data_IF_134077434474
#
_entry.id   IF_134077434474
#
_cell.length_a   1.000
_cell.length_b   1.000
_cell.length_c   1.000
_cell.angle_alpha   90.00
_cell.angle_beta   90.00
_cell.angle_gamma   90.00
#
_symmetry.space_group_name_H-M   'P 1'
#
loop_
_entity.id
_entity.type
_entity.pdbx_description
1 polymer ?
#
# COMPACT_ATOMS: atom_id res chain seq x y z
N UNK A 1 -9.76 -23.58 1.28
CA UNK A 1 -10.39 -22.94 0.45
C UNK A 1 -10.07 -23.05 -0.67
N UNK A 2 -10.68 -23.56 -2.11
CA UNK A 2 -10.28 -24.09 -3.21
C UNK A 2 -10.65 -22.90 -3.65
N UNK A 3 -11.23 -21.75 -3.79
CA UNK A 3 -11.64 -21.08 -4.70
C UNK A 3 -10.79 -20.25 -5.57
N UNK A 4 -10.78 -19.67 -6.47
CA UNK A 4 -9.73 -19.24 -7.38
C UNK A 4 -9.72 -17.72 -7.14
N UNK A 5 -8.24 -17.01 -6.81
CA UNK A 5 -8.86 -15.42 -6.40
C UNK A 5 -7.77 -15.04 -7.59
N UNK A 6 -7.36 -14.39 -8.34
CA UNK A 6 -6.57 -13.78 -8.99
C UNK A 6 -6.69 -12.11 -8.49
N UNK A 7 -4.68 -11.73 -8.85
CA UNK A 7 -4.73 -10.46 -7.92
C UNK A 7 -3.71 -9.74 -9.20
N UNK A 8 -4.21 -9.08 -10.34
CA UNK A 8 -3.51 -7.92 -10.71
C UNK A 8 -2.89 -6.81 -9.93
N UNK A 9 -1.66 -6.67 -9.68
CA UNK A 9 -0.77 -5.88 -9.30
C UNK A 9 -0.19 -6.53 -7.93
N UNK A 10 -0.07 -8.36 -7.56
CA UNK A 10 0.06 -8.32 -6.99
C UNK A 10 1.03 -8.64 -6.17
N UNK A 11 2.00 -8.26 -6.92
CA UNK A 11 3.67 -8.27 -6.58
C UNK A 11 3.86 -6.86 -5.48
N UNK A 12 2.88 -5.78 -5.68
CA UNK A 12 3.22 -4.86 -4.68
C UNK A 12 2.87 -5.16 -3.17
N UNK A 13 3.27 -4.11 -2.46
CA UNK A 13 3.42 -4.04 -1.20
C UNK A 13 1.90 -4.94 -0.28
N UNK A 14 0.85 -4.72 -0.92
CA UNK A 14 -0.60 -4.83 -0.61
C UNK A 14 -0.80 -6.49 -0.81
N UNK A 15 -0.33 -6.27 -1.92
CA UNK A 15 -0.56 -7.76 -2.38
C UNK A 15 0.28 -9.30 -2.19
N UNK A 16 1.57 -9.05 -1.72
CA UNK A 16 2.55 -9.64 -0.79
C UNK A 16 2.09 -9.90 0.14
N UNK A 17 1.52 -9.14 1.17
CA UNK A 17 0.77 -9.39 2.28
C UNK A 17 -0.53 -10.12 2.27
N UNK A 18 -1.05 -10.07 1.14
CA UNK A 18 -2.74 -10.48 1.34
C UNK A 18 -2.37 -11.69 0.86
N UNK A 19 -1.67 -12.15 -0.26
CA UNK A 19 -0.98 -13.49 -0.26
C UNK A 19 -1.01 -14.21 0.50
N UNK A 20 -0.03 -13.97 1.63
CA UNK A 20 0.80 -14.30 2.76
C UNK A 20 -0.41 -14.66 3.65
N UNK A 21 -0.91 -13.89 3.89
CA UNK A 21 -2.20 -14.02 4.87
C UNK A 21 -3.24 -15.33 3.84
N UNK A 22 -3.74 -14.89 3.31
CA UNK A 22 -4.65 -16.24 2.45
C UNK A 22 -3.79 -17.22 2.73
N UNK A 23 -2.74 -17.40 2.24
CA UNK A 23 -1.88 -18.35 1.93
C UNK A 23 -2.06 -19.29 4.01
N UNK A 24 -1.71 -18.52 4.78
CA UNK A 24 -1.88 -18.78 6.22
C UNK A 24 -3.48 -19.16 6.67
N UNK A 25 -4.17 -18.75 6.25
CA UNK A 25 -5.79 -19.41 6.13
C UNK A 25 -5.98 -20.31 5.13
N UNK A 26 -5.25 -21.04 4.42
CA UNK A 26 -5.41 -22.19 3.83
C UNK A 26 -5.72 -21.85 2.47
N UNK A 27 -5.93 -20.85 1.82
CA UNK A 27 -6.46 -20.56 0.56
C UNK A 27 -5.17 -20.99 -0.55
N UNK A 28 -5.40 -21.86 -1.29
CA UNK A 28 -4.25 -22.51 -2.65
C UNK A 28 -4.24 -22.68 -3.73
N UNK A 29 -5.63 -21.59 -4.17
CA UNK A 29 -6.04 -21.48 -5.52
C UNK A 29 -5.85 -19.38 -5.84
N UNK A 30 -4.02 -19.33 -5.96
CA UNK A 30 -4.05 -17.95 -6.06
C UNK A 30 -2.94 -17.43 -7.33
N UNK A 31 -3.50 -16.65 -8.14
CA UNK A 31 -2.89 -16.61 -9.30
C UNK A 31 -2.54 -14.66 -9.28
N UNK A 32 -1.19 -14.57 -9.27
CA UNK A 32 -0.97 -12.89 -9.01
C UNK A 32 -0.26 -12.84 -10.68
N UNK A 33 -0.56 -11.52 -11.25
CA UNK A 33 -0.42 -10.73 -12.24
C UNK A 33 -0.06 -9.61 -11.94
N UNK A 34 1.98 -9.26 -12.29
CA UNK A 34 2.44 -8.23 -12.15
C UNK A 34 3.69 -7.86 -12.93
N UNK A 35 3.45 -6.66 -13.61
CA UNK A 35 4.90 -6.51 -14.29
C UNK A 35 6.41 -6.34 -13.90
N UNK A 36 6.09 -6.01 -12.44
CA UNK A 36 7.18 -5.79 -11.62
C UNK A 36 8.14 -6.84 -11.60
N UNK A 37 9.06 -7.47 -12.14
CA UNK A 37 9.79 -8.08 -12.56
C UNK A 37 10.37 -8.27 -11.20
N UNK A 38 11.16 -7.67 -10.66
CA UNK A 38 11.98 -8.21 -9.11
C UNK A 38 10.87 -8.44 -7.74
N UNK A 39 9.79 -7.92 -7.96
CA UNK A 39 9.13 -7.92 -6.72
C UNK A 39 7.99 -9.27 -7.35
N UNK A 40 8.31 -9.81 -8.61
CA UNK A 40 7.38 -11.34 -9.08
C UNK A 40 8.36 -11.90 -8.05
N UNK A 41 9.61 -12.25 -8.91
CA UNK A 41 10.70 -13.26 -8.22
C UNK A 41 10.55 -12.67 -6.45
N UNK A 42 10.54 -11.76 -6.24
CA UNK A 42 10.21 -11.89 -4.44
C UNK A 42 9.07 -12.69 -3.98
N UNK A 43 8.37 -12.70 -4.39
CA UNK A 43 6.97 -13.42 -4.58
C UNK A 43 7.25 -15.00 -4.51
N UNK A 44 7.90 -15.33 -5.60
CA UNK A 44 7.74 -16.36 -6.43
C UNK A 44 9.00 -17.30 -5.04
N UNK A 45 9.93 -16.42 -4.72
CA UNK A 45 10.49 -17.39 -3.65
C UNK A 45 9.97 -17.09 -1.78
N UNK A 46 9.14 -16.47 -1.87
CA UNK A 46 8.57 -16.32 -0.34
C UNK A 46 7.20 -17.14 -0.52
N UNK A 47 6.55 -17.61 -1.51
CA UNK A 47 5.57 -18.32 -1.59
C UNK A 47 5.44 -19.22 -2.89
N UNK A 48 6.65 -19.98 -2.79
CA UNK A 48 6.75 -21.00 -4.19
C UNK A 48 5.31 -21.63 -5.01
N UNK A 49 4.14 -21.94 -3.89
CA UNK A 49 3.10 -22.62 -4.64
C UNK A 49 2.00 -21.65 -4.98
N UNK A 50 2.66 -20.45 -4.98
CA UNK A 50 1.21 -19.42 -5.77
C UNK A 50 1.83 -19.52 -7.52
N UNK A 51 0.97 -19.48 -8.17
CA UNK A 51 0.78 -19.12 -9.50
C UNK A 51 1.12 -17.38 -10.04
N UNK A 52 2.42 -17.01 -9.82
CA UNK A 52 3.11 -15.34 -10.32
C UNK A 52 3.60 -15.66 -11.85
N UNK A 53 2.39 -14.48 -12.65
CA UNK A 53 2.76 -14.30 -13.92
C UNK A 53 3.49 -13.03 -14.06
N UNK A 54 4.86 -12.73 -14.46
CA UNK A 54 5.43 -11.67 -14.84
C UNK A 54 4.88 -11.07 -15.93
N UNK A 55 3.69 -10.16 -16.11
CA UNK A 55 2.74 -9.69 -17.16
C UNK A 55 2.56 -8.41 -16.72
N UNK A 56 2.40 -7.25 -18.23
CA UNK A 56 1.76 -5.91 -18.16
C UNK A 56 -0.12 -6.22 -18.19
N UNK A 57 -0.73 -6.01 -17.25
CA UNK A 57 -2.07 -6.03 -17.32
C UNK A 57 -2.65 -4.49 -18.07
N UNK A 58 -1.83 -3.70 -18.72
CA UNK A 58 -2.60 -2.72 -19.31
C UNK A 58 -2.65 -3.20 -21.09
N UNK A 59 -2.51 -4.65 -21.55
CA UNK A 59 -2.17 -5.30 -22.67
C UNK A 59 -2.62 -6.61 -22.50
N UNK A 60 -3.97 -7.01 -23.44
CA UNK A 60 -4.57 -7.83 -23.26
C UNK A 60 -3.77 -9.01 -24.00
N UNK A 61 -3.17 -10.25 -23.74
CA UNK A 61 -2.48 -11.67 -23.68
C UNK A 61 -3.40 -12.67 -23.03
N UNK A 62 -2.34 -13.49 -23.14
CA UNK A 62 -2.66 -15.24 -22.77
C UNK A 62 -3.01 -15.31 -21.33
N UNK A 63 -2.58 -14.18 -20.27
CA UNK A 63 -2.47 -14.20 -19.06
C UNK A 63 -4.27 -14.16 -18.95
N UNK A 64 -5.31 -13.35 -19.66
CA UNK A 64 -6.80 -13.35 -19.33
C UNK A 64 -7.35 -14.63 -19.47
N UNK A 65 -6.33 -16.02 -19.66
CA UNK A 65 -6.97 -17.23 -19.46
C UNK A 65 -7.22 -17.58 -17.78
N UNK A 66 -6.49 -16.97 -17.24
CA UNK A 66 -6.33 -17.14 -15.10
C UNK A 66 -8.14 -16.32 -14.75
N UNK A 67 -8.52 -15.68 -15.44
CA UNK A 67 -10.18 -15.32 -15.26
C UNK A 67 -11.02 -16.12 -15.54
N UNK A 68 -10.75 -17.09 -16.38
CA UNK A 68 -11.63 -18.58 -16.50
C UNK A 68 -11.49 -19.61 -15.07
N UNK A 69 -12.88 -19.52 -14.85
CA UNK A 69 -13.01 -19.98 -13.61
C UNK A 69 -12.50 -19.23 -12.34
N UNK A 70 -12.13 -18.20 -12.32
CA UNK A 70 -11.86 -16.79 -11.02
C UNK A 70 -12.92 -16.80 -10.52
N UNK A 71 -13.15 -17.15 -8.95
CA UNK A 71 -14.61 -16.69 -8.39
C UNK A 71 -14.02 -15.38 -7.34
N UNK A 72 -12.81 -14.99 -7.37
CA UNK A 72 -12.88 -13.36 -7.02
C UNK A 72 -11.36 -12.72 -7.82
N UNK A 73 -11.89 -11.70 -8.48
CA UNK A 73 -10.27 -10.60 -8.65
C UNK A 73 -10.33 -9.36 -7.25
N UNK A 74 -9.15 -9.34 -6.95
CA UNK A 74 -8.83 -8.03 -6.30
C UNK A 74 -8.06 -7.20 -7.41
N UNK A 75 -8.27 -6.00 -7.49
CA UNK A 75 -7.59 -5.34 -8.24
C UNK A 75 -6.54 -3.89 -7.68
N UNK A 76 -5.47 -4.90 -7.76
CA UNK A 76 -4.21 -3.82 -6.66
C UNK A 76 -3.05 -3.04 -7.63
N UNK A 77 -3.46 -3.40 -8.45
CA UNK A 77 -2.36 -2.55 -9.53
C UNK A 77 -2.64 -0.72 -9.27
N UNK A 78 -1.48 -0.03 -9.27
CA UNK A 78 -1.47 1.11 -9.00
C UNK A 78 -0.43 1.55 -9.82
N UNK A 79 0.23 2.44 -10.49
CA UNK A 79 1.26 3.50 -10.10
C UNK A 79 0.98 4.73 -9.33
N UNK A 80 2.15 4.42 -8.47
CA UNK A 80 2.33 5.67 -7.15
C UNK A 80 2.93 6.65 -7.62
N UNK A 81 4.21 6.55 -8.41
CA UNK A 81 4.99 7.38 -8.33
C UNK A 81 5.70 7.61 -9.86
N UNK A 82 6.28 8.76 -10.36
CA UNK A 82 7.00 8.85 -12.03
C UNK A 82 6.99 10.06 -12.33
N UNK A 83 7.04 10.72 -13.28
CA UNK A 83 7.11 11.95 -13.92
C UNK A 83 6.66 11.88 -15.41
N UNK A 84 6.45 10.39 -16.18
CA UNK A 84 5.63 10.68 -16.85
C UNK A 84 3.83 10.29 -17.16
N UNK A 85 3.11 10.97 -17.21
CA UNK A 85 2.30 10.96 -17.77
C UNK A 85 1.19 9.68 -17.99
N UNK A 86 1.86 9.58 -19.45
CA UNK A 86 1.46 7.98 -19.65
C UNK A 86 2.00 6.37 -19.02
N UNK A 87 2.73 6.77 -18.50
CA UNK A 87 2.61 5.49 -17.40
C UNK A 87 1.44 5.41 -16.70
N UNK A 88 0.95 6.53 -15.87
CA UNK A 88 -0.22 6.62 -15.14
C UNK A 88 -1.56 5.93 -15.79
N UNK A 89 -1.83 6.61 -17.41
CA UNK A 89 -2.51 6.43 -17.93
C UNK A 89 -2.50 5.13 -18.40
N UNK A 90 -1.45 3.87 -18.47
CA UNK A 90 -1.36 2.70 -19.14
C UNK A 90 -1.41 1.83 -18.11
N UNK A 91 -1.16 2.26 -16.40
CA UNK A 91 -0.88 1.49 -15.53
C UNK A 91 -2.12 1.34 -14.65
N UNK A 92 -2.73 2.78 -14.38
CA UNK A 92 -4.02 2.71 -13.43
C UNK A 92 -5.68 2.44 -14.65
N UNK A 93 -5.35 3.23 -15.32
CA UNK A 93 -6.16 3.47 -16.63
C UNK A 93 -6.56 2.41 -17.86
N UNK A 94 -6.15 2.14 -18.30
CA UNK A 94 -5.37 0.86 -19.14
C UNK A 94 -5.64 -0.31 -18.64
N UNK A 95 -4.94 -0.80 -18.02
CA UNK A 95 -5.02 -1.98 -16.88
C UNK A 95 -6.22 -1.82 -16.56
N UNK A 96 -7.19 -0.64 -16.03
CA UNK A 96 -8.61 -1.21 -15.73
C UNK A 96 -9.49 -1.66 -16.84
N UNK A 97 -9.27 -0.85 -17.43
CA UNK A 97 -10.31 -1.24 -18.73
C UNK A 97 -10.35 -2.61 -19.16
N UNK A 98 -9.20 -3.09 -19.05
CA UNK A 98 -8.67 -4.79 -19.66
C UNK A 98 -8.98 -5.71 -18.25
N UNK A 99 -8.62 -5.38 -17.41
CA UNK A 99 -9.42 -6.35 -16.24
C UNK A 99 -10.87 -6.53 -16.03
N UNK A 100 -11.62 -5.17 -15.83
CA UNK A 100 -12.53 -4.83 -15.88
C UNK A 100 -13.70 -5.43 -17.19
N UNK A 101 -13.03 -5.59 -18.61
CA UNK A 101 -13.66 -6.49 -19.70
C UNK A 101 -13.14 -7.99 -19.95
N UNK A 102 -12.34 -8.17 -19.04
CA UNK A 102 -11.83 -10.17 -18.75
C UNK A 102 -13.04 -10.17 -17.19
N UNK A 103 -13.40 -9.71 -16.46
CA UNK A 103 -14.04 -9.88 -15.45
C UNK A 103 -15.47 -10.10 -15.74
N UNK A 104 -16.15 -9.06 -16.67
CA UNK A 104 -17.54 -9.05 -17.59
C UNK A 104 -17.42 -10.47 -18.56
N UNK A 105 -16.25 -10.40 -19.35
CA UNK A 105 -16.21 -11.78 -20.33
C UNK A 105 -16.20 -12.97 -19.96
N UNK A 106 -15.31 -13.59 -19.06
CA UNK A 106 -15.25 -14.38 -17.91
C UNK A 106 -16.19 -14.66 -16.83
N UNK A 107 -17.57 -13.79 -17.02
CA UNK A 107 -18.32 -13.95 -16.04
C UNK A 107 -17.74 -14.14 -14.56
N UNK A 108 -17.02 -13.67 -14.24
CA UNK A 108 -16.30 -13.37 -12.78
C UNK A 108 -17.16 -13.15 -11.63
N UNK A 109 -17.61 -13.63 -10.37
CA UNK A 109 -18.65 -13.42 -9.86
C UNK A 109 -18.39 -12.28 -8.53
N UNK A 110 -17.56 -12.17 -8.50
CA UNK A 110 -17.14 -11.09 -7.54
C UNK A 110 -15.32 -10.09 -7.77
N UNK A 111 -15.57 -8.78 -7.38
CA UNK A 111 -14.61 -7.97 -7.57
C UNK A 111 -14.59 -7.13 -5.77
N UNK A 112 -13.03 -6.85 -6.01
CA UNK A 112 -12.91 -6.04 -4.47
C UNK A 112 -12.06 -5.08 -5.51
N UNK A 113 -12.28 -3.74 -5.58
CA UNK A 113 -10.91 -2.54 -5.89
C UNK A 113 -10.78 -1.82 -4.82
N UNK A 114 -9.20 -1.51 -5.00
CA UNK A 114 -8.80 -1.24 -4.43
C UNK A 114 -7.93 0.27 -5.07
N UNK A 115 -8.62 1.76 -4.13
CA UNK A 115 -8.70 2.53 -4.89
C UNK A 115 -7.31 3.10 -3.75
N UNK A 116 -7.92 4.74 -3.62
CA UNK A 116 -6.92 5.31 -2.61
C UNK A 116 -7.34 6.44 -2.22
N UNK A 117 -7.12 7.34 -0.70
CA UNK A 117 -7.81 8.66 -0.18
C UNK A 117 -6.99 9.52 -0.97
N UNK A 118 -6.57 9.35 -1.97
CA UNK A 118 -6.22 10.62 -2.87
C UNK A 118 -7.02 11.35 -3.75
N UNK A 119 -8.13 9.96 -3.95
CA UNK A 119 -9.43 10.52 -5.09
C UNK A 119 -10.53 11.77 -4.53
N UNK A 120 -10.12 11.60 -2.79
CA UNK A 120 -10.68 12.70 -2.44
C UNK A 120 -10.03 14.07 -2.06
N UNK A 121 -8.55 13.84 -2.70
CA UNK A 121 -8.01 15.03 -2.65
C UNK A 121 -8.39 16.01 -3.93
N UNK A 122 -7.78 17.37 -3.27
CA UNK A 122 -7.78 18.71 -4.21
C UNK A 122 -6.37 19.09 -5.43
N UNK A 123 -5.86 17.81 -4.67
CA UNK A 123 -4.33 17.84 -5.53
C UNK A 123 -4.49 17.15 -6.78
N UNK A 124 -3.74 18.29 -8.08
CA UNK A 124 -3.78 17.68 -9.04
C UNK A 124 -2.65 17.29 -9.42
N UNK A 125 -1.63 16.17 -8.96
CA UNK A 125 -1.07 15.44 -9.91
C UNK A 125 -1.12 14.13 -10.38
N UNK A 126 -0.15 13.63 -11.28
CA UNK A 126 -0.83 12.46 -11.54
C UNK A 126 -1.45 11.04 -11.48
N UNK A 127 -1.01 10.64 -10.30
CA UNK A 127 -1.34 9.73 -9.32
C UNK A 127 -3.00 10.25 -9.01
N UNK A 128 -2.97 10.91 -8.02
CA UNK A 128 -4.67 11.65 -8.36
C UNK A 128 -5.49 11.84 -9.26
N UNK A 129 -4.79 12.31 -10.29
CA UNK A 129 -5.58 12.04 -11.65
C UNK A 129 -6.27 10.77 -11.87
N UNK A 130 -5.21 9.97 -12.15
CA UNK A 130 -5.49 8.73 -12.64
C UNK A 130 -6.07 7.78 -11.80
N UNK A 131 -6.48 8.10 -10.82
CA UNK A 131 -6.78 7.10 -9.02
C UNK A 131 -8.47 7.31 -9.19
N UNK A 132 -8.99 8.72 -9.52
CA UNK A 132 -9.82 9.61 -9.99
C UNK A 132 -10.50 8.72 -11.21
N UNK A 133 -10.14 8.90 -12.20
CA UNK A 133 -10.03 8.02 -13.28
C UNK A 133 -10.58 6.66 -13.22
N UNK A 134 -9.75 5.85 -12.87
CA UNK A 134 -9.83 4.28 -12.31
C UNK A 134 -11.26 4.31 -11.43
N UNK A 135 -11.46 4.75 -10.64
CA UNK A 135 -12.29 4.26 -9.73
C UNK A 135 -14.04 4.88 -10.71
N UNK A 136 -13.98 5.97 -11.00
CA UNK A 136 -14.97 6.34 -11.84
C UNK A 136 -14.95 5.22 -12.89
N UNK A 137 -14.05 5.04 -13.58
CA UNK A 137 -13.95 3.95 -14.51
C UNK A 137 -14.74 2.24 -14.14
N UNK A 138 -14.57 1.74 -12.85
CA UNK A 138 -14.78 1.07 -11.73
C UNK A 138 -16.56 1.46 -11.62
N UNK A 139 -16.61 2.55 -10.78
CA UNK A 139 -17.90 2.73 -10.82
C UNK A 139 -18.99 2.63 -12.14
N UNK A 140 -18.95 2.97 -13.24
CA UNK A 140 -19.13 3.40 -14.38
C UNK A 140 -19.54 1.71 -14.89
N UNK A 141 -18.55 0.65 -14.55
CA UNK A 141 -18.83 -0.19 -15.18
C UNK A 141 -19.97 -1.51 -14.82
N UNK A 142 -20.54 -1.04 -13.44
CA UNK A 142 -21.86 -1.68 -13.12
C UNK A 142 -21.75 -3.01 -12.20
N UNK A 143 -20.51 -3.45 -12.37
CA UNK A 143 -19.81 -4.22 -11.34
C UNK A 143 -20.22 -4.12 -10.10
N UNK A 144 -20.70 -4.85 -8.94
CA UNK A 144 -21.23 -4.22 -7.71
C UNK A 144 -20.04 -5.21 -7.48
N UNK A 145 -19.58 -4.17 -5.87
CA UNK A 145 -17.87 -4.22 -6.02
C UNK A 145 -17.94 -2.70 -4.64
N UNK A 146 -17.59 -3.70 -3.02
CA UNK A 146 -16.70 -3.07 -2.53
C UNK A 146 -15.36 -2.25 -2.93
N UNK A 147 -15.01 -0.75 -2.78
CA UNK A 147 -13.99 -0.08 -3.18
C UNK A 147 -13.69 0.59 -2.22
N UNK A 148 -12.20 0.15 -1.95
CA UNK A 148 -11.57 0.22 -0.66
C UNK A 148 -10.58 1.00 -1.01
N UNK A 149 -10.63 2.65 0.00
CA UNK A 149 -9.94 3.41 -0.01
C UNK A 149 -8.74 3.84 0.55
N UNK A 150 -7.32 3.59 0.86
CA UNK A 150 -6.72 2.87 2.07
C UNK A 150 -6.30 4.64 2.05
N UNK A 151 -5.36 5.27 3.24
CA UNK A 151 -4.24 6.05 3.64
C UNK A 151 -2.82 5.18 3.29
N UNK A 152 -2.33 6.07 3.72
CA UNK A 152 -0.51 5.68 3.56
C UNK A 152 -0.39 4.21 4.84
N UNK A 153 -0.10 3.11 3.93
CA UNK A 153 0.09 1.88 4.43
C UNK A 153 1.95 1.35 5.05
N UNK A 154 1.57 1.06 5.95
CA UNK A 154 3.17 0.68 6.55
C UNK A 154 3.01 -1.25 7.13
N UNK A 155 4.19 -1.86 6.70
CA UNK A 155 3.71 -3.46 6.93
C UNK A 155 5.25 -4.12 6.64
N UNK A 156 4.84 -5.49 6.36
CA UNK A 156 5.73 -6.13 5.79
C UNK A 156 6.18 -5.59 4.39
N UNK A 157 7.40 -5.63 3.66
CA UNK A 157 7.84 -5.35 2.61
C UNK A 157 7.74 -3.70 2.17
N UNK A 158 7.12 -2.85 3.31
CA UNK A 158 7.33 -1.25 3.11
C UNK A 158 8.94 -0.88 2.68
N UNK A 159 9.01 -0.66 1.81
CA UNK A 159 10.29 0.09 1.17
C UNK A 159 10.40 1.89 1.16
N UNK A 160 9.09 2.30 1.32
CA UNK A 160 8.89 3.62 1.12
C UNK A 160 8.89 4.40 2.65
N UNK A 161 7.99 3.79 3.44
CA UNK A 161 7.21 4.61 4.84
C UNK A 161 8.19 4.21 6.01
N UNK A 162 7.39 4.07 6.77
CA UNK A 162 8.07 3.18 7.79
C UNK A 162 9.25 1.97 7.80
N UNK A 163 9.38 1.49 6.54
CA UNK A 163 10.59 0.76 6.16
C UNK A 163 11.64 1.75 6.16
N UNK A 164 11.44 2.64 5.07
CA UNK A 164 12.30 3.43 4.80
C UNK A 164 12.99 4.56 6.16
N UNK A 165 12.30 4.99 6.85
CA UNK A 165 12.49 5.75 8.41
C UNK A 165 13.70 4.80 8.77
N UNK A 166 13.38 3.22 9.57
CA UNK A 166 13.94 2.06 9.70
C UNK A 166 15.14 2.12 9.28
N UNK A 167 15.28 1.87 7.84
CA UNK A 167 16.73 1.80 7.16
C UNK A 167 17.86 3.13 7.19
N UNK A 168 16.74 4.53 7.02
CA UNK A 168 17.73 5.70 7.45
C UNK A 168 18.08 6.07 8.70
N UNK A 169 17.51 5.58 9.72
CA UNK A 169 18.05 5.35 11.14
C UNK A 169 19.04 4.76 11.61
N UNK A 170 19.18 3.58 10.95
CA UNK A 170 20.48 2.52 10.95
C UNK A 170 21.72 2.77 9.95
N UNK A 171 21.44 4.29 9.23
CA UNK A 171 22.58 4.71 8.38
C UNK A 171 23.17 6.22 8.79
N UNK A 172 22.67 6.39 9.36
CA UNK A 172 23.43 7.98 9.91
C UNK A 172 23.39 7.79 11.58
N UNK A 173 24.34 8.52 11.86
CA UNK A 173 24.80 9.06 13.21
C UNK A 173 23.58 9.39 14.59
N UNK A 174 23.01 10.13 13.61
CA UNK A 174 21.55 10.91 14.93
C UNK A 174 20.24 10.50 13.73
N UNK A 175 19.51 10.86 14.50
CA UNK A 175 18.03 10.97 13.52
C UNK A 175 17.38 12.38 14.46
N UNK A 176 17.11 12.91 13.20
CA UNK A 176 16.86 14.39 13.47
C UNK A 176 15.04 14.47 13.17
N UNK A 177 14.73 14.71 14.25
CA UNK A 177 13.42 15.00 14.42
C UNK A 177 13.36 16.82 14.25
N UNK A 178 12.16 17.39 13.04
CA UNK A 178 11.78 18.61 13.42
C UNK A 178 10.91 18.79 14.35
N UNK A 179 10.90 20.49 14.66
CA UNK A 179 10.72 20.90 16.16
C UNK A 179 10.88 19.90 17.35
N UNK A 180 9.47 19.56 17.97
CA UNK A 180 8.79 18.70 19.30
C UNK A 180 8.77 16.86 18.44
N UNK A 181 8.39 17.51 17.29
CA UNK A 181 8.29 15.98 16.62
C UNK A 181 6.63 15.66 16.95
N UNK A 182 5.73 16.20 17.56
CA UNK A 182 4.54 16.13 17.84
C UNK A 182 3.67 16.60 16.46
N UNK A 183 3.62 15.96 15.32
CA UNK A 183 2.91 15.59 14.66
C UNK A 183 2.10 14.64 14.01
N UNK A 184 0.61 14.62 14.70
CA UNK A 184 -0.38 14.02 14.40
C UNK A 184 0.13 12.57 12.91
N UNK A 185 -0.26 11.79 13.23
CA UNK A 185 -0.52 10.65 12.03
C UNK A 185 -0.95 9.80 12.26
N UNK A 186 -2.04 8.97 11.24
CA UNK A 186 -2.81 7.98 11.11
C UNK A 186 -2.36 6.93 10.47
N UNK A 187 -1.08 6.12 10.79
CA UNK A 187 -0.82 4.81 10.02
C UNK A 187 -1.24 4.01 9.90
N UNK A 188 -2.15 3.54 8.38
CA UNK A 188 -2.49 2.08 8.65
C UNK A 188 -2.11 1.15 8.08
N UNK A 189 -1.82 -0.10 9.15
CA UNK A 189 -1.29 -1.13 9.10
C UNK A 189 -1.65 -2.16 8.10
N UNK A 190 -0.77 -2.78 6.95
CA UNK A 190 -1.30 -3.39 5.91
C UNK A 190 -1.74 -4.82 6.39
N UNK A 191 -1.18 -5.21 7.06
CA UNK A 191 -1.74 -6.07 7.83
C UNK A 191 -3.85 -6.24 8.47
N UNK A 192 -4.09 -5.06 8.75
CA UNK A 192 -5.02 -4.81 9.01
C UNK A 192 -6.39 -5.03 7.42
N UNK A 193 -5.46 -3.63 6.73
CA UNK A 193 -6.03 -3.85 5.41
C UNK A 193 -6.40 -4.71 4.77
N UNK A 194 -5.38 -5.41 4.86
CA UNK A 194 -5.49 -7.16 4.21
C UNK A 194 -6.89 -8.62 4.81
N UNK A 195 -6.82 -8.32 6.29
CA UNK A 195 -8.07 -8.74 7.01
C UNK A 195 -9.65 -7.98 6.06
N UNK A 196 -9.06 -6.67 5.85
CA UNK A 196 -10.71 -6.16 5.43
C UNK A 196 -10.91 -6.40 4.19
N UNK A 197 -10.00 -6.69 3.47
CA UNK A 197 -10.08 -7.51 1.75
C UNK A 197 -10.55 -8.82 2.05
N UNK A 198 -9.98 -9.46 3.41
CA UNK A 198 -10.20 -11.23 3.20
C UNK A 198 -11.71 -10.94 3.88
N UNK A 199 -11.89 -10.04 4.27
CA UNK A 199 -13.51 -10.28 4.97
C UNK A 199 -14.39 -9.45 4.13
N UNK A 200 -14.23 -8.61 3.00
CA UNK A 200 -14.67 -8.68 1.92
C UNK A 200 -14.79 -9.99 0.90
N UNK A 201 -13.97 -10.53 0.61
CA UNK A 201 -13.76 -11.93 -0.21
C UNK A 201 -14.62 -13.31 0.50
N UNK A 202 -14.14 -13.36 2.00
CA UNK A 202 -15.69 -14.22 2.77
C UNK A 202 -16.70 -14.32 2.70
N UNK A 203 -17.46 -12.66 2.76
CA UNK A 203 -18.66 -12.45 3.50
C UNK A 203 -19.38 -12.27 2.06
N UNK A 204 -18.57 -11.80 0.83
CA UNK A 204 -18.76 -10.99 -0.13
C UNK A 204 -20.07 -10.16 0.04
N UNK A 205 -19.00 -8.81 0.45
CA UNK A 205 -19.67 -7.57 0.79
C UNK A 205 -20.22 -7.17 -0.55
N UNK A 206 -21.15 -6.75 -0.53
CA UNK A 206 -21.79 -5.89 -1.28
C UNK A 206 -20.93 -4.41 -1.83
N UNK A 207 -21.49 -3.91 -3.16
CA UNK A 207 -21.06 -2.53 -3.50
C UNK A 207 -21.14 -1.33 -2.27
N UNK A 208 -20.12 -0.41 -2.22
CA UNK A 208 -19.83 0.41 -1.37
C UNK A 208 -18.24 1.35 -1.44
N UNK A 209 -18.10 2.01 -0.88
CA UNK A 209 -17.20 3.18 -0.67
C UNK A 209 -16.77 3.06 0.24
N UNK A 210 -15.41 2.50 1.11
CA UNK A 210 -15.03 2.57 2.50
C UNK A 210 -13.59 3.58 2.51
N UNK A 211 -13.90 4.52 3.31
CA UNK A 211 -11.97 5.16 3.62
C UNK A 211 -11.86 4.46 5.18
N UNK A 212 -10.45 4.16 4.57
CA UNK A 212 -9.60 3.19 5.27
C UNK A 212 -8.87 3.88 6.19
N UNK A 213 -8.27 4.40 7.19
CA UNK A 213 -7.32 5.02 7.69
C UNK A 213 -6.86 4.46 8.63
N UNK A 214 -5.80 4.28 9.29
CA UNK A 214 -5.34 4.30 10.41
C UNK A 214 -6.21 4.59 12.25
N UNK A 215 -6.72 3.31 12.72
CA UNK A 215 -7.78 3.70 13.41
C UNK A 215 -6.61 4.54 14.61
N UNK A 216 -5.55 4.54 15.21
CA UNK A 216 -4.82 5.11 16.14
C UNK A 216 -3.93 5.98 15.39
N UNK A 217 -4.23 7.65 16.67
CA UNK A 217 -3.57 8.46 16.44
C UNK A 217 -2.26 8.69 16.64
N UNK A 218 -0.95 8.67 16.32
CA UNK A 218 0.32 8.55 16.59
C UNK A 218 1.04 9.97 16.28
N UNK A 219 1.80 10.65 17.49
CA UNK A 219 2.82 11.71 17.03
C UNK A 219 4.05 11.12 16.56
N UNK A 220 4.44 11.83 15.15
CA UNK A 220 5.57 11.24 14.48
C UNK A 220 6.98 10.67 15.59
N UNK A 221 7.05 11.46 16.24
CA UNK A 221 8.06 11.14 17.44
C UNK A 221 8.06 9.55 18.25
N UNK A 222 6.87 9.56 18.11
CA UNK A 222 6.38 8.46 18.55
C UNK A 222 6.32 7.04 18.04
N UNK A 223 5.94 7.51 16.61
CA UNK A 223 6.56 6.75 15.49
C UNK A 223 8.16 6.08 15.66
N UNK A 224 8.76 6.97 15.72
CA UNK A 224 10.45 6.90 15.19
C UNK A 224 10.75 6.43 16.68
N UNK A 225 10.49 6.56 17.84
CA UNK A 225 10.37 6.24 19.17
C UNK A 225 9.74 4.29 18.81
N UNK A 226 9.00 3.79 18.40
CA UNK A 226 8.67 2.58 18.58
C UNK A 226 9.40 1.53 17.03
N UNK A 227 9.79 2.47 16.33
CA UNK A 227 11.00 1.81 15.46
C UNK A 227 12.28 1.70 15.72
N UNK A 228 12.74 2.08 16.55
CA UNK A 228 13.82 2.27 16.97
C UNK A 228 14.28 1.30 18.35
N UNK A 229 13.01 1.26 19.16
CA UNK A 229 12.71 0.17 20.03
C UNK A 229 12.54 -0.99 19.03
N UNK A 230 11.66 -1.34 18.25
CA UNK A 230 11.76 -2.46 17.40
C UNK A 230 13.00 -3.10 16.91
N UNK A 231 13.73 -2.19 16.66
CA UNK A 231 14.51 -2.57 15.41
C UNK A 231 16.34 -2.83 16.26
N UNK A 232 16.03 -2.64 17.29
CA UNK A 232 16.98 -2.35 18.44
C UNK A 232 17.83 -1.24 18.10
N UNK A 233 17.84 -0.36 17.54
CA UNK A 233 18.95 0.88 17.29
C UNK A 233 19.52 1.33 18.02
N UNK A 234 20.03 1.44 17.89
CA UNK A 234 21.66 2.51 19.29
C UNK A 234 21.53 4.42 18.48
N UNK A 235 21.17 4.13 17.29
CA UNK A 235 20.56 5.55 16.86
C UNK A 235 19.94 6.84 17.77
N UNK A 236 20.77 8.16 18.48
CA UNK A 236 20.14 8.45 18.77
C UNK A 236 19.34 10.02 18.35
N UNK A 237 18.13 10.32 18.94
CA UNK A 237 17.01 10.69 18.28
C UNK A 237 17.41 12.19 18.81
N UNK A 238 17.55 13.11 17.67
CA UNK A 238 17.83 14.50 18.46
C UNK A 238 16.59 15.64 17.86
N UNK A 239 16.06 16.40 18.42
CA UNK A 239 15.13 17.35 17.68
C UNK A 239 16.07 18.70 17.51
N UNK A 240 15.99 19.13 16.36
CA UNK A 240 16.06 19.98 15.77
C UNK A 240 14.95 21.19 15.27
N UNK A 241 15.35 22.41 15.89
CA UNK A 241 14.41 23.67 15.74
C UNK A 241 13.75 23.41 14.94
N UNK A 242 12.59 23.79 14.10
CA UNK A 242 11.87 23.82 12.93
C UNK A 242 12.31 24.66 12.01
N UNK A 243 12.77 25.70 12.03
CA UNK A 243 13.69 27.12 11.17
C UNK A 243 14.85 26.53 10.80
N UNK A 244 15.43 25.60 12.14
CA UNK A 244 17.24 25.47 11.31
C UNK A 244 16.96 24.30 10.49
N UNK A 245 16.00 23.22 10.81
CA UNK A 245 16.06 22.16 10.12
C UNK A 245 15.31 22.29 8.98
N UNK A 246 15.03 23.54 8.43
CA UNK A 246 14.04 23.74 6.94
C UNK A 246 15.48 24.46 6.28
N UNK A 247 16.31 25.49 6.83
CA UNK A 247 17.14 25.78 6.49
C UNK A 247 18.72 25.12 6.06
N UNK A 248 18.85 23.57 7.13
CA UNK A 248 19.16 22.53 6.52
C UNK A 248 19.24 21.97 5.22
N UNK A 249 17.68 21.61 4.96
CA UNK A 249 17.52 21.04 4.24
C UNK A 249 17.54 21.84 2.86
N UNK A 250 17.19 23.38 3.03
CA UNK A 250 17.15 24.35 1.93
C UNK A 250 18.57 24.43 1.04
N UNK A 251 19.39 24.29 2.26
CA UNK A 251 21.34 24.59 1.84
C UNK A 251 21.57 23.05 1.37
N UNK A 252 21.22 22.06 1.71
CA UNK A 252 21.71 20.81 1.32
C UNK A 252 20.72 20.86 -0.36
N UNK A 253 19.78 20.83 -0.46
CA UNK A 253 18.93 20.89 -1.76
C UNK A 253 19.86 21.78 -2.81
N UNK A 254 20.76 22.73 -2.44
CA UNK A 254 21.35 22.91 -3.26
C UNK A 254 22.72 22.31 -3.86
N UNK A 255 23.33 21.30 -3.50
CA UNK A 255 24.13 20.54 -3.41
C UNK A 255 23.89 19.03 -3.93
N UNK A 256 22.72 19.10 -3.72
CA UNK A 256 22.26 17.34 -3.89
C UNK A 256 20.85 17.89 -4.63
N UNK A 257 20.75 16.95 -5.81
CA UNK A 257 19.19 17.53 -6.38
C UNK A 257 17.81 16.42 -5.92
N UNK A 258 18.82 14.86 -5.51
CA UNK A 258 17.80 13.84 -4.76
C UNK A 258 18.31 13.91 -3.03
N UNK A 259 17.95 14.93 -2.41
CA UNK A 259 18.46 14.60 -1.06
C UNK A 259 17.21 14.02 -0.54
N UNK A 260 17.38 12.76 0.66
CA UNK A 260 16.76 12.03 1.36
C UNK A 260 15.36 12.56 1.82
N UNK A 261 15.77 13.87 2.10
CA UNK A 261 14.34 14.50 2.66
C UNK A 261 14.28 15.88 2.23
N UNK A 262 13.26 16.12 1.77
CA UNK A 262 13.05 17.89 1.44
C UNK A 262 12.15 18.63 2.00
N UNK A 263 12.49 20.06 1.33
CA UNK A 263 11.40 21.12 2.62
C UNK A 263 10.01 20.85 2.10
N UNK A 264 9.53 20.25 1.13
CA UNK A 264 8.28 19.99 0.99
C UNK A 264 7.91 18.98 1.04
N UNK A 265 8.38 17.47 2.08
CA UNK A 265 8.44 16.27 2.24
C UNK A 265 8.36 17.13 4.30
N UNK A 266 8.90 18.13 4.72
CA UNK A 266 9.05 18.67 5.90
C UNK A 266 7.85 19.40 5.74
N UNK A 267 7.07 20.39 5.20
CA UNK A 267 6.12 20.77 5.67
C UNK A 267 4.90 19.80 5.43
N UNK A 268 4.95 19.07 4.39
CA UNK A 268 4.25 17.90 4.74
C UNK A 268 4.03 16.77 5.70
N UNK A 269 5.13 16.34 6.13
CA UNK A 269 4.73 16.07 7.94
C UNK A 269 5.03 17.10 8.36
N UNK A 270 4.43 18.42 8.53
CA UNK A 270 4.03 19.31 9.56
C UNK A 270 3.05 19.83 9.15
N UNK A 271 2.16 19.77 8.12
CA UNK A 271 0.77 19.71 7.89
C UNK A 271 0.12 18.31 9.29
N UNK A 272 -1.02 18.88 9.18
CA UNK A 272 -2.35 18.09 9.91
C UNK A 272 -2.90 17.26 8.64
N UNK A 273 -2.80 15.70 8.88
CA UNK A 273 -3.32 14.93 8.36
C UNK A 273 -4.45 14.13 9.04
N UNK A 274 -5.48 14.50 9.29
CA UNK A 274 -6.71 13.87 10.07
C UNK A 274 -7.49 13.41 8.88
N UNK A 275 -7.77 12.14 8.28
CA UNK A 275 -8.89 11.24 8.52
C UNK A 275 -9.63 11.41 9.00
N UNK A 276 -10.91 11.26 7.97
CA UNK A 276 -12.43 10.52 8.73
C UNK A 276 -12.04 9.15 8.93
N UNK A 277 -12.30 8.96 10.40
CA UNK A 277 -11.66 7.50 10.56
C UNK A 277 -13.26 6.55 10.59
N UNK A 278 -13.74 5.58 9.48
CA UNK A 278 -15.16 5.14 10.15
C UNK A 278 -15.18 3.97 10.62
N UNK A 279 -15.36 3.68 11.38
CA UNK A 279 -15.96 2.77 11.71
C UNK A 279 -15.95 0.98 11.18
N UNK A 280 -14.17 0.83 10.46
CA UNK A 280 -13.92 -0.41 9.77
C UNK A 280 -13.89 -1.49 10.58
N UNK A 281 -13.48 -1.57 11.95
CA UNK A 281 -13.74 -2.52 12.68
C UNK A 281 -15.37 -3.49 13.00
N UNK A 282 -16.00 -2.39 13.36
CA UNK A 282 -18.01 -2.87 13.25
C UNK A 282 -17.77 -3.40 11.49
N UNK A 283 -17.63 -2.35 10.81
CA UNK A 283 -18.47 -2.62 9.27
C UNK A 283 -17.63 -3.62 8.89
N UNK A 284 -16.37 -4.31 9.28
CA UNK A 284 -15.94 -5.18 8.43
C UNK A 284 -16.22 -6.64 9.48
N UNK A 285 -16.10 -6.37 10.49
CA UNK A 285 -16.09 -7.93 11.39
C UNK A 285 -14.31 -7.91 11.65
N UNK A 286 -13.70 -6.87 11.65
CA UNK A 286 -12.26 -7.08 12.01
C UNK A 286 -11.47 -6.60 13.10
N UNK A 287 -10.22 -7.14 14.04
CA UNK A 287 -10.06 -5.91 15.11
C UNK A 287 -8.83 -4.99 14.25
N UNK A 288 -8.73 -4.07 15.16
CA UNK A 288 -7.46 -3.29 14.74
C UNK A 288 -6.38 -3.61 15.59
N UNK A 289 -5.42 -3.66 14.76
CA UNK A 289 -3.89 -4.19 15.39
C UNK A 289 -2.94 -2.89 16.06
N UNK A 290 -3.02 -2.71 17.45
CA UNK A 290 -2.32 -2.00 18.21
C UNK A 290 -1.36 -1.33 17.62
N UNK A 291 -0.82 -0.54 17.23
CA UNK A 291 0.37 0.14 16.54
C UNK A 291 1.37 -0.15 16.80
N UNK A 292 1.87 -0.33 18.52
CA UNK A 292 2.80 -1.00 18.45
C UNK A 292 3.63 -2.56 18.50
N UNK A 293 1.98 -3.53 18.62
CA UNK A 293 2.16 -4.86 17.86
C UNK A 293 2.34 -4.64 16.23
N UNK A 294 1.86 -3.89 15.98
CA UNK A 294 2.04 -3.81 14.05
C UNK A 294 3.74 -3.34 13.60
N UNK A 295 3.96 -2.28 15.03
CA UNK A 295 5.41 -1.88 14.40
C UNK A 295 6.31 -3.17 14.83
N UNK A 296 6.04 -4.68 15.74
CA UNK A 296 6.83 -5.04 15.89
C UNK A 296 6.77 -6.51 15.05
N UNK A 297 5.37 -6.81 14.45
CA UNK A 297 5.64 -7.91 13.57
C UNK A 297 6.26 -6.98 12.61
N UNK A 298 6.10 -5.81 11.82
CA UNK A 298 6.89 -5.19 10.90
C UNK A 298 8.17 -5.65 10.62
N UNK A 299 8.87 -5.44 11.45
CA UNK A 299 10.52 -5.64 12.11
C UNK A 299 10.89 -6.43 12.31
N UNK A 300 10.33 -7.60 13.22
CA UNK A 300 10.85 -8.82 13.85
C UNK A 300 10.06 -10.11 13.56
N UNK A 301 8.57 -10.03 12.45
CA UNK A 301 8.21 -11.67 11.54
C UNK A 301 9.85 -12.02 11.24
N UNK A 302 10.03 -12.96 11.45
CA UNK A 302 11.01 -14.22 11.21
C UNK A 302 11.09 -14.24 9.92
N UNK A 303 9.97 -13.97 8.88
CA UNK A 303 10.01 -15.14 7.25
C UNK A 303 9.97 -13.51 6.68
N UNK A 304 9.12 -12.15 6.99
CA UNK A 304 9.14 -11.31 5.76
C UNK A 304 10.12 -10.03 6.29
N UNK A 305 9.79 -9.84 7.88
CA UNK A 305 11.15 -8.60 8.15
C UNK A 305 11.96 -7.69 7.27
N UNK A 306 13.33 -8.38 6.85
CA UNK A 306 13.77 -8.78 5.89
C UNK A 306 13.94 -8.29 4.44
N UNK A 307 12.71 -9.06 4.43
CA UNK A 307 12.34 -8.57 2.69
C UNK A 307 11.96 -7.19 2.53
N UNK A 308 12.55 -6.92 1.62
CA UNK A 308 12.06 -5.52 0.89
C UNK A 308 11.75 -5.43 -0.62
N UNK A 309 11.05 -4.89 -0.78
CA UNK A 309 10.66 -4.94 -2.49
C UNK A 309 11.32 -3.68 -3.04
N UNK A 310 11.16 -3.86 -4.47
CA UNK A 310 11.58 -2.23 -5.70
C UNK A 310 10.51 -1.91 -6.12
N UNK A 311 11.15 -0.94 -6.45
CA UNK A 311 10.13 0.22 -7.33
C UNK A 311 10.92 0.51 -8.72
#
# INVERSE_FOLDING_TARGET
MNEKIVLPGGAGLVGQNLVARLKDLGYSNIVVLDKHRANVEVLRKTQPDVVVECVDVSVPGEWLSHFDGAAVVVMLQAQIGGTDWQEFVRNNVDSTRVILDAIKTKNVPYLVHISSSVVESVADDFYTRSKKEQEEMVLASGIPCPILRPTLMFGWFDRKHLGWLSRFMQRVPVFPIPGNGRYMRQPLYVGDFCRIIISCIENRRGAGVYNISGHEKVDYIDIIREIKQATSSKTPIVRIPYGLFYALLWTWSLFDKNPPFTTQQLAALSAKDEFEVIDWPGTFGVSSTPFKKAIDETFNDPRYSSVVLEF
#
